data_IF_086333834050
#
_entry.id   IF_086333834050
#
_cell.length_a   1.000
_cell.length_b   1.000
_cell.length_c   1.000
_cell.angle_alpha   90.00
_cell.angle_beta   90.00
_cell.angle_gamma   90.00
#
_symmetry.space_group_name_H-M   'P 1'
#
loop_
_entity.id
_entity.type
_entity.pdbx_description
1 polymer ?
#
# COMPACT_ATOMS: atom_id res chain seq x y z
N UNK A 1 17.26 -16.04 -8.55
CA UNK A 1 16.96 -14.70 -9.21
C UNK A 1 16.61 -14.28 -8.49
N UNK A 2 14.82 -14.54 -7.94
CA UNK A 2 13.64 -14.21 -7.25
C UNK A 2 14.31 -13.37 -5.50
N UNK A 3 15.50 -14.20 -5.10
CA UNK A 3 15.43 -13.89 -4.14
C UNK A 3 16.08 -12.43 -4.16
N UNK A 4 17.26 -12.47 -4.85
CA UNK A 4 17.68 -10.93 -5.18
C UNK A 4 16.50 -9.85 -5.51
N UNK A 5 15.75 -10.27 -6.43
CA UNK A 5 15.12 -9.11 -6.73
C UNK A 5 14.06 -8.78 -5.17
N UNK A 6 13.56 -9.98 -4.58
CA UNK A 6 12.77 -9.12 -3.76
C UNK A 6 13.87 -8.66 -2.10
N UNK A 7 14.88 -9.11 -2.45
CA UNK A 7 15.59 -8.02 -1.23
C UNK A 7 15.82 -6.36 -2.07
N UNK A 8 16.49 -6.66 -3.15
CA UNK A 8 16.10 -5.13 -3.56
C UNK A 8 15.00 -4.25 -3.68
N UNK A 9 13.70 -5.18 -3.72
CA UNK A 9 12.70 -4.41 -3.17
C UNK A 9 12.49 -3.97 -1.97
N UNK A 10 12.85 -4.63 -1.09
CA UNK A 10 12.48 -4.58 0.34
C UNK A 10 13.46 -3.33 0.74
N UNK A 11 14.56 -3.65 -0.28
CA UNK A 11 15.76 -2.59 0.65
C UNK A 11 15.61 -0.82 -0.51
N UNK A 12 15.13 -1.09 -1.44
CA UNK A 12 14.72 0.22 -1.64
C UNK A 12 13.49 0.94 -1.12
N UNK A 13 12.96 -0.12 -0.84
CA UNK A 13 11.25 0.27 0.26
C UNK A 13 12.13 0.95 1.53
N UNK A 14 12.66 0.45 1.92
CA UNK A 14 13.68 0.96 3.03
C UNK A 14 14.72 2.23 3.03
N UNK A 15 15.04 2.09 2.24
CA UNK A 15 15.72 3.87 1.94
C UNK A 15 14.91 4.81 1.22
N UNK A 16 13.78 4.71 0.72
CA UNK A 16 12.68 5.68 0.07
C UNK A 16 11.87 6.05 1.88
N UNK A 17 11.52 4.92 2.66
CA UNK A 17 11.32 5.52 4.09
C UNK A 17 11.85 6.14 4.62
N UNK A 18 13.27 5.84 4.78
CA UNK A 18 14.54 6.01 5.70
C UNK A 18 15.03 8.02 4.98
N UNK A 19 14.64 8.23 3.79
CA UNK A 19 14.96 9.56 3.13
C UNK A 19 13.82 10.27 3.39
N UNK A 20 11.82 9.65 3.43
CA UNK A 20 11.28 10.76 3.78
C UNK A 20 11.38 10.87 5.54
N UNK A 21 12.09 10.26 6.21
CA UNK A 21 12.38 10.85 7.43
C UNK A 21 13.44 12.33 7.57
N UNK A 22 14.40 12.03 6.35
CA UNK A 22 15.25 12.80 6.67
C UNK A 22 15.16 14.32 5.69
N UNK A 23 14.09 13.83 4.80
CA UNK A 23 13.98 15.43 3.96
C UNK A 23 12.35 15.50 4.32
N UNK A 24 12.24 16.77 4.83
CA UNK A 24 10.86 17.23 5.23
C UNK A 24 11.11 18.25 4.43
N UNK A 25 9.55 18.62 3.94
CA UNK A 25 9.21 19.49 2.68
C UNK A 25 9.11 21.00 3.20
N UNK A 26 9.99 21.97 3.16
CA UNK A 26 9.97 23.46 3.60
C UNK A 26 9.05 23.86 3.52
N UNK A 27 7.74 23.80 2.83
CA UNK A 27 6.56 24.41 2.52
C UNK A 27 5.86 23.26 2.89
N UNK A 28 5.03 22.82 3.50
CA UNK A 28 4.03 22.04 3.55
C UNK A 28 2.85 22.21 3.54
N UNK A 29 1.87 22.40 2.22
CA UNK A 29 1.00 22.97 1.68
C UNK A 29 -0.59 22.09 2.97
N UNK A 30 -0.16 20.87 3.16
CA UNK A 30 -1.22 20.44 4.00
C UNK A 30 -0.44 19.61 5.54
N UNK A 31 -1.10 19.42 6.73
CA UNK A 31 -0.69 19.30 7.39
C UNK A 31 0.28 17.58 7.82
N UNK A 32 -0.27 16.98 7.02
CA UNK A 32 0.43 15.62 6.44
C UNK A 32 1.73 15.48 6.28
N UNK A 33 1.81 16.50 5.06
CA UNK A 33 3.12 16.70 4.45
C UNK A 33 4.14 16.77 5.45
N UNK A 34 4.19 17.34 6.79
CA UNK A 34 5.29 17.47 7.86
C UNK A 34 5.29 15.96 8.98
N UNK A 35 4.68 14.87 8.25
CA UNK A 35 4.72 13.46 8.83
C UNK A 35 5.67 13.00 8.11
N UNK A 36 6.85 12.67 8.41
CA UNK A 36 7.64 11.79 8.14
C UNK A 36 7.12 10.37 7.74
N UNK A 37 7.18 10.48 5.83
CA UNK A 37 7.22 9.25 5.31
C UNK A 37 5.52 8.89 5.05
N UNK A 38 5.08 9.96 5.19
CA UNK A 38 3.38 9.56 5.35
C UNK A 38 3.17 9.25 4.13
N UNK A 39 3.93 9.24 2.89
CA UNK A 39 3.13 8.96 1.54
C UNK A 39 3.53 7.48 1.17
N UNK A 40 4.68 7.02 2.50
CA UNK A 40 4.54 5.37 2.03
C UNK A 40 3.20 4.55 3.26
N UNK A 41 3.14 4.97 3.93
CA UNK A 41 1.80 5.06 4.89
C UNK A 41 0.77 4.87 4.47
N UNK A 42 0.61 6.00 3.88
CA UNK A 42 -0.72 6.34 2.35
C UNK A 42 -0.90 5.06 1.66
N UNK A 43 0.10 4.75 1.14
CA UNK A 43 -0.15 3.97 0.33
C UNK A 43 -0.28 2.73 0.38
N UNK A 44 0.64 2.53 1.52
CA UNK A 44 0.68 1.09 2.21
C UNK A 44 -0.69 0.79 2.55
N UNK A 45 -2.01 1.45 3.29
CA UNK A 45 -2.72 1.67 3.80
C UNK A 45 -4.04 1.65 2.79
N UNK A 46 -3.74 2.29 1.39
CA UNK A 46 -4.74 2.68 0.58
C UNK A 46 -4.83 0.99 -0.08
N UNK A 47 -3.89 0.58 -0.26
CA UNK A 47 -3.31 -1.01 -1.18
C UNK A 47 -3.69 -1.89 -0.56
N UNK A 48 -4.04 -2.10 1.06
CA UNK A 48 -4.75 -2.98 2.39
C UNK A 48 -6.17 -2.58 1.93
N UNK A 49 -6.46 -1.34 1.74
CA UNK A 49 -8.12 -0.90 1.85
C UNK A 49 -8.63 -1.46 0.42
N UNK A 50 -7.65 -1.14 -0.69
CA UNK A 50 -8.18 -1.83 -1.70
C UNK A 50 -8.29 -3.50 -1.91
N UNK A 51 -7.60 -4.26 -1.08
CA UNK A 51 -7.61 -5.65 -1.14
C UNK A 51 -8.66 -5.99 -0.50
N UNK A 52 -9.25 -5.34 0.78
CA UNK A 52 -10.08 -5.46 1.51
C UNK A 52 -11.31 -5.71 0.54
N UNK A 53 -11.28 -3.97 0.25
CA UNK A 53 -12.57 -3.90 -0.79
C UNK A 53 -13.24 -5.01 -1.83
N UNK A 54 -12.31 -5.06 -2.70
CA UNK A 54 -12.03 -6.16 -3.40
C UNK A 54 -12.83 -7.44 -3.28
N UNK A 55 -11.80 -8.13 -2.20
CA UNK A 55 -12.17 -8.90 -1.86
C UNK A 55 -13.79 -8.87 -0.93
N UNK A 56 -14.45 -8.07 -0.66
CA UNK A 56 -15.66 -7.97 -0.15
C UNK A 56 -16.54 -7.80 -0.90
N UNK A 57 -15.96 -7.06 -2.02
CA UNK A 57 -17.10 -7.38 -3.63
C UNK A 57 -17.05 -8.16 -4.19
N UNK A 58 -16.10 -9.11 -4.15
CA UNK A 58 -15.74 -10.33 -4.54
C UNK A 58 -16.93 -11.14 -3.84
N UNK A 59 -16.70 -11.05 -2.48
CA UNK A 59 -17.62 -12.21 -1.80
C UNK A 59 -19.33 -12.00 -1.73
N UNK A 60 -19.38 -10.53 -2.19
CA UNK A 60 -20.97 -10.20 -1.65
C UNK A 60 -21.31 -10.35 -3.22
N UNK A 61 -21.09 -9.85 -4.18
CA UNK A 61 -22.16 -9.46 -5.16
C UNK A 61 -21.38 -10.56 -6.47
N UNK A 62 -20.25 -10.89 -6.40
CA UNK A 62 -19.62 -11.98 -7.17
C UNK A 62 -19.82 -13.58 -7.37
N UNK A 63 -19.00 -14.08 -5.83
CA UNK A 63 -19.32 -15.33 -5.46
C UNK A 63 -21.38 -15.55 -6.06
N UNK A 64 -21.15 -17.13 -6.48
CA UNK A 64 -22.60 -17.30 -7.13
C UNK A 64 -22.68 -18.63 -6.48
N UNK A 65 -23.47 -18.66 -5.51
CA UNK A 65 -23.48 -20.10 -5.16
C UNK A 65 -23.56 -21.38 -5.87
N UNK A 66 -23.09 -22.46 -5.18
CA UNK A 66 -22.25 -23.73 -6.13
C UNK A 66 -23.77 -24.03 -6.84
N UNK A 67 -25.07 -24.69 -6.37
CA UNK A 67 -26.14 -24.80 -6.89
C UNK A 67 -26.75 -23.90 -7.77
N UNK A 68 -25.57 -23.10 -8.41
CA UNK A 68 -26.15 -21.64 -9.71
C UNK A 68 -26.72 -23.03 -11.02
N UNK A 69 -25.77 -23.13 -11.17
CA UNK A 69 -25.99 -24.65 -12.49
C UNK A 69 -26.70 -25.87 -12.45
N UNK A 70 -27.02 -26.38 -11.14
CA UNK A 70 -27.45 -27.58 -11.01
C UNK A 70 -29.02 -27.15 -11.12
#
# INVERSE_FOLDING_TARGET
MLKILKYLFFTSIGILVLLGFFVVPEHPHFFWEKIPAFDAIFGFLGCIVIVLIAKSLGHYLLEKDEDYYD
#
